data_IF_612164035430
#
_entry.id   IF_612164035430
#
_cell.length_a   1.000
_cell.length_b   1.000
_cell.length_c   1.000
_cell.angle_alpha   90.00
_cell.angle_beta   90.00
_cell.angle_gamma   90.00
#
_symmetry.space_group_name_H-M   'P 1'
#
loop_
_entity.id
_entity.type
_entity.pdbx_description
1 polymer ?
#
# COMPACT_ATOMS: atom_id res chain seq x y z
N UNK A 1 -8.47 -15.98 6.48
CA UNK A 1 -8.04 -14.50 6.95
C UNK A 1 -9.07 -13.61 7.01
N UNK A 2 -8.82 -12.77 8.77
CA UNK A 2 -10.26 -11.47 9.39
C UNK A 2 -10.72 -10.45 8.37
N UNK A 3 -11.63 -10.35 7.75
CA UNK A 3 -11.48 -8.96 6.84
C UNK A 3 -11.31 -7.94 7.79
N UNK A 4 -10.75 -7.06 7.55
CA UNK A 4 -9.88 -5.98 8.47
C UNK A 4 -11.00 -4.65 7.95
N UNK A 5 -11.34 -3.92 8.93
CA UNK A 5 -12.37 -3.04 8.19
C UNK A 5 -12.07 -1.96 9.57
N UNK A 6 -12.00 -0.34 8.35
CA UNK A 6 -11.90 0.31 9.94
C UNK A 6 -13.28 1.43 9.72
N UNK A 7 -13.96 1.36 10.72
CA UNK A 7 -15.05 2.27 11.39
C UNK A 7 -15.08 3.84 10.31
N UNK A 8 -14.00 4.59 10.96
CA UNK A 8 -14.05 5.88 10.51
C UNK A 8 -12.68 6.35 10.33
N UNK A 9 -12.37 7.45 9.74
CA UNK A 9 -11.04 7.65 9.28
C UNK A 9 -9.91 8.05 10.57
N UNK A 10 -10.61 8.12 11.91
CA UNK A 10 -9.76 8.27 13.02
C UNK A 10 -9.06 6.68 13.03
N UNK A 11 -9.70 5.76 13.05
CA UNK A 11 -9.17 4.26 13.16
C UNK A 11 -8.63 4.36 11.94
N UNK A 12 -8.56 4.48 10.82
CA UNK A 12 -7.41 4.51 9.88
C UNK A 12 -6.40 4.80 10.40
N UNK A 13 -6.14 6.41 10.38
CA UNK A 13 -5.19 7.12 10.62
C UNK A 13 -4.53 6.35 12.09
N UNK A 14 -5.32 6.02 13.52
CA UNK A 14 -4.26 5.45 14.52
C UNK A 14 -3.90 4.22 13.82
N UNK A 15 -4.17 3.37 13.03
CA UNK A 15 -3.76 2.06 12.04
C UNK A 15 -2.58 2.43 11.82
N UNK A 16 -2.33 3.18 10.55
CA UNK A 16 -1.27 3.83 10.11
C UNK A 16 -0.03 4.28 11.42
N UNK A 17 -0.79 5.50 12.63
CA UNK A 17 0.43 5.50 13.28
C UNK A 17 0.83 4.57 14.24
N UNK A 18 0.38 3.39 14.52
CA UNK A 18 0.78 2.49 14.94
C UNK A 18 1.38 1.53 14.53
N UNK A 19 1.50 1.51 13.38
CA UNK A 19 3.05 0.78 12.35
C UNK A 19 3.51 1.10 12.15
N UNK A 20 4.06 2.57 12.36
CA UNK A 20 4.81 3.46 12.22
C UNK A 20 5.86 3.24 13.79
N UNK A 21 4.79 3.65 14.57
CA UNK A 21 5.34 4.04 15.99
C UNK A 21 5.54 2.28 16.53
N UNK A 22 5.29 1.06 16.67
CA UNK A 22 5.46 0.40 16.19
C UNK A 22 6.99 -0.44 15.76
N UNK A 23 7.07 0.41 14.45
CA UNK A 23 8.90 -0.13 13.71
C UNK A 23 9.40 1.12 14.64
N UNK A 24 9.71 2.15 14.81
CA UNK A 24 10.25 3.30 15.10
C UNK A 24 10.56 3.71 16.16
N UNK A 25 9.56 3.25 17.04
CA UNK A 25 9.18 3.69 18.73
C UNK A 25 9.17 5.15 18.66
N UNK A 26 8.98 5.73 18.28
CA UNK A 26 8.70 7.50 17.68
C UNK A 26 7.74 7.60 17.01
N UNK A 27 6.92 8.25 18.35
CA UNK A 27 5.58 8.94 18.38
C UNK A 27 5.59 10.02 18.40
N UNK A 28 6.85 11.27 18.27
CA UNK A 28 6.96 12.30 18.20
C UNK A 28 7.42 12.62 16.50
N UNK A 29 7.82 11.58 15.85
CA UNK A 29 7.99 11.98 14.25
C UNK A 29 7.59 12.98 13.45
N UNK A 30 7.94 13.47 12.65
CA UNK A 30 7.37 14.72 12.00
C UNK A 30 6.09 14.06 10.47
N UNK A 31 7.21 12.63 10.44
CA UNK A 31 6.41 11.86 9.59
C UNK A 31 5.12 11.60 9.96
N UNK A 32 4.41 11.62 11.16
CA UNK A 32 2.86 11.67 12.09
C UNK A 32 2.10 12.58 11.49
N UNK A 33 3.12 13.65 11.02
CA UNK A 33 2.24 14.52 10.59
C UNK A 33 1.45 14.67 8.80
N UNK A 34 2.82 14.23 8.19
CA UNK A 34 2.53 13.39 7.00
C UNK A 34 1.64 12.26 6.88
N UNK A 35 1.40 11.45 7.35
CA UNK A 35 0.06 10.13 7.63
C UNK A 35 -0.99 11.30 7.64
N UNK A 36 -1.32 12.02 8.97
CA UNK A 36 -2.34 13.09 9.24
C UNK A 36 -2.62 13.97 7.08
N UNK A 37 -1.56 14.49 6.95
CA UNK A 37 -1.96 15.21 5.68
C UNK A 37 -2.72 14.38 4.55
N UNK A 38 -1.63 12.70 4.75
CA UNK A 38 -2.61 12.04 3.44
C UNK A 38 -3.91 11.24 3.84
N UNK A 39 -4.57 11.46 5.06
CA UNK A 39 -5.95 11.22 5.39
C UNK A 39 -6.27 12.12 5.00
N UNK A 40 -5.80 13.94 4.83
CA UNK A 40 -6.94 14.93 4.84
C UNK A 40 -7.35 15.26 3.50
N UNK A 41 -6.29 14.52 2.58
CA UNK A 41 -6.22 14.41 1.16
C UNK A 41 -6.91 13.55 1.03
N UNK A 42 -7.13 12.47 1.47
CA UNK A 42 -8.14 11.32 0.84
C UNK A 42 -9.41 11.65 1.23
N UNK A 43 -9.88 12.21 2.26
CA UNK A 43 -11.18 12.67 2.79
C UNK A 43 -11.67 13.72 1.68
N UNK A 44 -10.93 14.22 1.54
CA UNK A 44 -11.15 15.41 0.50
C UNK A 44 -11.32 15.10 -0.77
N UNK A 45 -10.81 14.19 -1.41
CA UNK A 45 -10.66 13.97 -2.80
C UNK A 45 -11.54 12.21 -3.03
N UNK A 46 -11.76 11.64 -2.02
CA UNK A 46 -12.29 10.15 -2.03
C UNK A 46 -12.84 10.27 -0.67
N UNK A 47 -13.99 10.30 -0.64
CA UNK A 47 -15.31 10.43 0.60
C UNK A 47 -15.54 8.63 0.42
N UNK A 48 -15.56 7.67 -0.36
CA UNK A 48 -15.69 6.26 0.01
C UNK A 48 -14.64 5.89 -0.06
N UNK A 49 -13.48 6.06 0.15
CA UNK A 49 -11.95 5.27 0.30
C UNK A 49 -13.07 4.52 1.30
N UNK A 50 -12.92 4.67 2.41
CA UNK A 50 -12.95 3.46 3.60
C UNK A 50 -14.15 2.21 3.69
N UNK A 51 -14.75 2.63 2.38
CA UNK A 51 -15.83 1.11 1.65
C UNK A 51 -15.47 0.98 0.75
N UNK A 52 -13.77 1.69 0.20
CA UNK A 52 -13.28 1.13 -1.04
C UNK A 52 -12.89 -0.15 -1.06
N UNK A 53 -12.98 -1.36 -2.30
CA UNK A 53 -12.06 -2.51 -3.07
C UNK A 53 -10.84 -1.78 -3.06
N UNK A 54 -10.27 -3.24 -3.16
CA UNK A 54 -8.40 -3.34 -3.49
C UNK A 54 -8.29 -3.87 -4.84
N UNK A 55 -9.72 -4.56 -4.91
CA UNK A 55 -9.14 -6.08 -6.22
C UNK A 55 -10.90 -6.53 -6.19
N UNK A 56 -11.13 -6.97 -7.46
CA UNK A 56 -12.29 -7.29 -7.67
C UNK A 56 -12.56 -9.10 -7.64
N UNK A 57 -11.28 -9.59 -7.38
CA UNK A 57 -11.09 -11.16 -6.72
C UNK A 57 -9.96 -11.82 -7.34
N UNK A 58 -8.38 -10.89 -6.30
CA UNK A 58 -7.32 -11.34 -5.77
C UNK A 58 -7.23 -11.07 -4.49
N UNK A 59 -6.39 -10.17 -3.90
CA UNK A 59 -6.20 -9.71 -2.86
C UNK A 59 -7.22 -8.48 -2.36
N UNK A 60 -7.64 -8.31 -0.61
CA UNK A 60 -8.27 -7.76 -0.59
C UNK A 60 -9.43 -6.85 -1.02
N UNK A 61 -10.58 -8.22 -2.05
CA UNK A 61 -11.33 -8.15 -2.77
C UNK A 61 -12.89 -7.99 -1.83
N UNK A 62 -13.45 -7.27 -0.76
CA UNK A 62 -14.29 -6.96 -0.01
C UNK A 62 -14.18 -5.43 0.34
N UNK A 63 -15.31 -5.05 0.30
CA UNK A 63 -15.84 -3.74 1.28
C UNK A 63 -14.67 -3.06 2.79
N UNK A 64 -14.55 -2.73 2.36
CA UNK A 64 -13.39 -1.78 3.17
C UNK A 64 -11.28 -2.48 2.89
N UNK A 65 -11.76 -3.45 2.28
CA UNK A 65 -10.26 -3.84 1.30
C UNK A 65 -9.38 -2.59 0.79
N UNK A 66 -9.67 -1.97 0.55
CA UNK A 66 -8.80 -0.83 0.18
C UNK A 66 -7.85 -0.04 0.56
N UNK A 67 -8.92 0.39 2.16
CA UNK A 67 -8.05 1.22 3.46
C UNK A 67 -6.63 -0.49 3.81
N UNK A 68 -7.64 -1.10 4.08
CA UNK A 68 -6.61 -1.97 4.59
C UNK A 68 -5.49 -2.82 3.69
N UNK A 69 -5.28 -2.75 2.69
CA UNK A 69 -4.06 -2.96 1.76
C UNK A 69 -3.38 -1.96 1.83
N UNK A 70 -4.11 -0.41 1.72
CA UNK A 70 -3.02 0.35 2.14
C UNK A 70 -2.34 0.75 3.63
N UNK A 71 -2.75 -0.08 4.98
CA UNK A 71 -1.86 -0.48 5.91
C UNK A 71 -1.18 -1.50 5.78
N UNK A 72 -1.54 -2.45 5.14
CA UNK A 72 -0.57 -3.77 4.96
C UNK A 72 0.92 -3.19 3.76
N UNK A 73 0.67 -2.39 2.59
CA UNK A 73 1.40 -1.71 2.02
C UNK A 73 2.59 -0.89 2.34
N UNK A 74 1.98 0.49 3.70
CA UNK A 74 2.47 1.16 4.66
C UNK A 74 3.40 0.06 5.68
N UNK A 75 2.60 -0.66 5.50
CA UNK A 75 3.36 -1.66 6.72
C UNK A 75 5.24 -2.07 6.64
N UNK A 76 4.66 -2.77 4.71
CA UNK A 76 6.16 -3.18 4.50
C UNK A 76 7.04 -2.22 3.91
N UNK A 77 6.80 -0.85 3.83
CA UNK A 77 7.71 0.16 3.07
C UNK A 77 8.22 0.07 4.93
N UNK A 78 7.56 0.49 5.80
CA UNK A 78 8.07 1.13 7.71
C UNK A 78 8.89 -0.17 8.18
N UNK A 79 8.73 -1.30 7.40
CA UNK A 79 9.24 -2.33 8.03
C UNK A 79 10.96 -2.84 7.01
N UNK A 80 11.12 -2.25 5.80
CA UNK A 80 12.45 -1.89 4.84
C UNK A 80 12.63 -0.03 4.92
N UNK A 81 12.35 0.64 5.77
CA UNK A 81 12.58 2.01 5.97
C UNK A 81 13.25 2.14 7.08
N UNK A 82 12.61 1.27 7.82
CA UNK A 82 12.69 2.11 9.12
C UNK A 82 13.04 0.69 10.51
N UNK A 83 12.75 -0.28 9.63
CA UNK A 83 13.10 -1.73 10.51
C UNK A 83 14.56 -2.04 11.00
N UNK A 84 14.86 -2.13 12.46
CA UNK A 84 16.22 -2.47 12.49
C UNK A 84 16.29 -1.56 13.85
N UNK A 85 17.39 -2.29 14.87
CA UNK A 85 17.85 -1.25 16.08
C UNK A 85 18.90 -0.82 16.00
N UNK A 86 18.14 0.66 14.94
CA UNK A 86 18.64 1.81 14.65
C UNK A 86 20.81 2.00 14.40
N UNK A 87 20.65 0.32 14.72
CA UNK A 87 22.62 0.16 14.35
C UNK A 87 22.88 -0.16 12.67
N UNK A 88 21.90 -0.41 11.92
CA UNK A 88 21.67 -0.55 10.93
C UNK A 88 21.90 0.60 9.65
N UNK A 89 23.43 0.09 9.37
CA UNK A 89 23.99 0.97 8.28
C UNK A 89 23.38 0.70 6.96
N UNK A 90 22.60 -0.16 6.64
CA UNK A 90 22.10 -0.94 5.35
C UNK A 90 20.91 0.08 4.72
N UNK A 91 21.19 0.86 3.89
CA UNK A 91 20.04 1.53 3.31
C UNK A 91 20.47 2.95 3.19
N UNK A 92 21.17 3.49 4.55
CA UNK A 92 21.29 4.65 4.83
C UNK A 92 21.22 6.03 3.54
N UNK A 93 21.67 5.41 2.61
CA UNK A 93 21.99 5.72 1.06
C UNK A 93 20.62 6.42 0.58
N UNK A 94 19.49 5.50 0.80
CA UNK A 94 18.62 4.91 0.08
C UNK A 94 17.88 6.39 1.07
N UNK A 95 17.79 6.23 2.48
CA UNK A 95 16.58 7.04 3.12
C UNK A 95 17.15 8.46 3.13
N UNK A 96 18.45 8.72 2.94
CA UNK A 96 19.24 10.38 2.64
C UNK A 96 18.94 10.78 1.71
N UNK A 97 18.42 10.37 0.16
CA UNK A 97 17.95 10.29 -0.91
C UNK A 97 16.40 10.51 -1.05
N UNK A 98 15.82 10.42 -0.47
CA UNK A 98 14.10 10.43 -0.42
C UNK A 98 13.99 11.63 -0.50
N UNK A 99 12.74 11.87 -0.61
CA UNK A 99 11.73 12.97 -0.38
C UNK A 99 10.71 11.96 0.15
N UNK A 100 11.43 12.02 2.01
CA UNK A 100 10.38 11.24 3.19
C UNK A 100 8.80 11.86 3.07
N UNK A 101 8.38 13.11 2.45
CA UNK A 101 7.13 13.36 2.83
C UNK A 101 6.34 13.11 1.63
N UNK A 102 7.30 12.74 0.36
CA UNK A 102 6.20 12.04 -0.76
C UNK A 102 6.40 10.87 -0.80
N UNK A 103 7.60 10.18 0.09
CA UNK A 103 7.09 8.83 0.09
C UNK A 103 6.11 7.99 1.07
N UNK A 104 5.96 8.81 2.04
CA UNK A 104 5.03 9.05 3.35
C UNK A 104 3.59 8.65 2.77
N UNK A 105 3.41 9.88 2.24
CA UNK A 105 2.19 10.62 1.39
C UNK A 105 1.73 9.71 0.44
N UNK A 106 2.48 9.22 -0.60
CA UNK A 106 2.18 8.87 -2.01
C UNK A 106 2.13 7.14 -1.32
N UNK A 107 2.45 6.38 -0.27
CA UNK A 107 2.25 5.21 0.20
C UNK A 107 0.90 5.60 0.45
N UNK A 108 0.49 6.49 1.35
CA UNK A 108 -0.99 6.15 1.68
C UNK A 108 -1.88 6.52 0.26
N UNK A 109 -1.34 7.49 -0.51
CA UNK A 109 -2.49 7.77 -1.66
C UNK A 109 -2.43 7.04 -2.97
N UNK A 110 -1.47 5.92 -3.18
CA UNK A 110 -0.80 5.47 -4.54
C UNK A 110 -2.39 4.64 -4.90
N UNK A 111 -3.16 4.12 -4.34
CA UNK A 111 -4.59 3.59 -5.07
C UNK A 111 -5.51 4.45 -4.66
N UNK A 112 -5.98 5.48 -3.95
CA UNK A 112 -7.09 6.51 -3.73
C UNK A 112 -7.88 5.96 -5.25
N UNK A 113 -7.42 5.97 -6.08
CA UNK A 113 -8.30 6.49 -7.38
C UNK A 113 -9.09 4.62 -7.59
N UNK A 114 -8.76 3.81 -6.69
CA UNK A 114 -9.39 2.13 -7.03
C UNK A 114 -10.75 2.55 -6.47
N UNK A 115 -11.16 3.51 -5.63
CA UNK A 115 -12.35 3.99 -5.00
C UNK A 115 -13.91 4.10 -6.06
N UNK A 116 -12.87 4.41 -7.14
CA UNK A 116 -13.79 5.04 -8.37
C UNK A 116 -13.57 3.72 -9.51
N UNK A 117 -12.63 3.16 -9.32
CA UNK A 117 -12.56 1.92 -10.69
C UNK A 117 -13.44 0.94 -10.37
N UNK A 118 -13.47 0.10 -8.72
CA UNK A 118 -14.24 -1.11 -7.98
C UNK A 118 -15.59 -0.23 -6.81
N UNK A 119 -16.63 -0.74 -7.20
CA UNK A 119 -17.97 -0.11 -7.01
C UNK A 119 -18.82 -1.86 -6.87
N UNK A 120 -18.81 -1.69 -5.16
CA UNK A 120 -19.87 -3.17 -5.22
C UNK A 120 -19.17 -4.41 -5.55
N UNK A 121 -17.90 -4.30 -4.75
CA UNK A 121 -16.79 -6.09 -5.52
C UNK A 121 -17.11 -5.81 -6.68
N UNK A 122 -17.09 -4.77 -8.05
CA UNK A 122 -17.02 -5.33 -9.25
C UNK A 122 -16.48 -4.35 -9.76
N UNK A 123 -15.60 -4.14 -10.98
CA UNK A 123 -15.20 -3.42 -11.52
C UNK A 123 -16.84 -2.15 -11.93
N UNK A 124 -16.52 -0.96 -12.15
CA UNK A 124 -17.62 -0.07 -12.29
C UNK A 124 -17.67 0.24 -14.01
N UNK A 125 -19.09 -0.06 -14.26
CA UNK A 125 -19.15 -0.11 -15.80
C UNK A 125 -18.76 0.72 -16.47
N UNK A 126 -18.27 2.60 -15.82
CA UNK A 126 -17.69 3.52 -16.41
C UNK A 126 -16.28 4.09 -16.20
N UNK A 127 -15.77 2.42 -15.83
CA UNK A 127 -14.40 2.49 -15.63
C UNK A 127 -13.53 2.15 -16.60
N UNK A 128 -13.34 2.64 -17.54
CA UNK A 128 -12.62 2.75 -18.94
C UNK A 128 -11.22 3.30 -18.38
N UNK A 129 -11.14 4.35 -17.51
CA UNK A 129 -9.99 4.96 -17.21
C UNK A 129 -9.68 4.61 -15.67
N UNK A 130 -8.10 3.76 -16.22
CA UNK A 130 -7.41 3.04 -15.19
C UNK A 130 -7.51 4.30 -14.06
N UNK A 131 -7.22 3.40 -12.48
CA UNK A 131 -7.05 4.38 -11.17
C UNK A 131 -5.91 5.00 -11.51
N UNK A 132 -4.62 4.45 -11.38
CA UNK A 132 -3.43 5.23 -11.44
C UNK A 132 -3.93 6.51 -12.78
N UNK A 133 -4.70 6.79 -13.47
CA UNK A 133 -4.92 8.19 -14.68
C UNK A 133 -5.67 8.88 -13.47
N UNK A 134 -6.81 7.91 -12.94
CA UNK A 134 -8.08 8.86 -12.10
C UNK A 134 -7.31 9.22 -10.41
N UNK A 135 -6.38 8.69 -10.33
CA UNK A 135 -5.80 9.34 -9.13
C UNK A 135 -5.11 10.44 -9.72
N UNK A 136 -3.63 10.37 -10.55
CA UNK A 136 -3.52 11.75 -11.14
C UNK A 136 -4.54 12.71 -11.10
N UNK A 137 -5.89 12.43 -11.26
CA UNK A 137 -6.62 13.16 -11.97
C UNK A 137 -7.38 14.03 -10.22
N UNK A 138 -7.48 13.04 -9.52
CA UNK A 138 -7.27 13.44 -7.98
C UNK A 138 -6.60 14.29 -7.03
N UNK A 139 -5.35 13.82 -7.50
CA UNK A 139 -4.23 14.64 -6.98
C UNK A 139 -4.23 16.17 -7.49
N UNK A 140 -4.50 16.46 -9.04
CA UNK A 140 -4.61 17.62 -9.36
C UNK A 140 -5.55 18.28 -8.59
N UNK A 141 -6.59 18.26 -7.90
CA UNK A 141 -7.62 18.94 -6.89
C UNK A 141 -7.16 19.58 -5.94
N UNK A 142 -6.31 18.78 -5.40
CA UNK A 142 -5.36 18.42 -4.09
C UNK A 142 -4.00 19.65 -4.59
N UNK A 143 -3.75 20.08 -5.97
CA UNK A 143 -1.87 20.37 -5.83
C UNK A 143 -2.01 21.78 -4.97
N UNK A 144 -3.45 22.91 -5.21
CA UNK A 144 -2.98 23.87 -4.09
C UNK A 144 -2.93 23.64 -2.53
N UNK A 145 -3.61 22.70 -1.63
CA UNK A 145 -3.61 21.78 -0.88
C UNK A 145 -1.99 21.70 -0.42
N UNK A 146 -1.40 20.73 -1.38
CA UNK A 146 -0.54 20.48 -1.53
C UNK A 146 0.53 21.37 -1.37
N UNK A 147 0.50 22.38 -2.11
CA UNK A 147 1.55 23.29 -2.48
C UNK A 147 2.13 24.44 -1.17
N UNK A 148 0.88 24.44 -0.46
CA UNK A 148 0.75 25.42 0.46
C UNK A 148 1.73 24.58 1.91
N UNK A 149 1.97 23.41 1.89
CA UNK A 149 2.88 22.64 3.05
C UNK A 149 3.94 22.22 2.37
N UNK A 150 3.83 21.51 0.88
CA UNK A 150 5.43 20.92 0.13
C UNK A 150 5.35 21.82 -0.85
N UNK A 151 6.74 21.30 -1.10
CA UNK A 151 7.33 21.62 -2.24
C UNK A 151 6.71 21.08 -4.19
N UNK A 152 6.62 21.83 -5.28
CA UNK A 152 6.75 21.09 -6.10
C UNK A 152 7.38 20.18 -7.11
N UNK A 153 8.63 19.93 -6.01
CA UNK A 153 9.42 18.13 -6.34
C UNK A 153 8.38 17.27 -5.69
N UNK A 154 8.06 17.81 -4.45
CA UNK A 154 7.20 17.41 -3.65
C UNK A 154 5.49 16.22 -4.04
N UNK A 155 5.02 17.18 -4.89
CA UNK A 155 4.02 17.28 -5.69
C UNK A 155 4.66 16.55 -7.11
N UNK A 156 5.43 16.71 -7.70
CA UNK A 156 5.55 15.89 -8.68
C UNK A 156 6.00 14.45 -8.72
N UNK A 157 6.80 14.27 -7.42
CA UNK A 157 6.94 12.95 -6.89
C UNK A 157 5.54 12.14 -6.46
N UNK A 158 5.09 13.01 -6.03
CA UNK A 158 3.13 12.08 -5.93
C UNK A 158 2.46 11.39 -6.82
N UNK A 159 2.75 12.59 -7.85
CA UNK A 159 1.78 12.27 -9.28
C UNK A 159 2.72 11.12 -10.16
N UNK A 160 4.57 10.43 -9.90
CA UNK A 160 4.93 9.87 -10.26
C UNK A 160 4.09 8.36 -10.01
N UNK A 161 4.18 8.14 -8.34
CA UNK A 161 4.31 7.42 -7.58
C UNK A 161 2.87 6.90 -7.63
N UNK A 162 1.61 7.51 -7.92
CA UNK A 162 0.72 7.07 -8.32
C UNK A 162 0.39 6.51 -9.72
N UNK A 163 1.33 6.97 -10.78
CA UNK A 163 0.99 6.70 -12.03
C UNK A 163 2.15 5.43 -12.87
N UNK A 164 3.07 5.28 -11.38
CA UNK A 164 4.08 4.56 -11.55
C UNK A 164 4.44 2.91 -10.96
N UNK A 165 3.69 3.36 -9.60
CA UNK A 165 3.68 1.92 -8.26
C UNK A 165 3.13 1.00 -8.93
N UNK A 166 3.05 0.37 -10.00
CA UNK A 166 2.93 -0.79 -10.80
C UNK A 166 3.51 -1.28 -11.55
N UNK A 167 4.85 -0.73 -11.80
CA UNK A 167 5.89 -0.70 -11.91
C UNK A 167 6.07 -1.81 -13.14
N UNK A 168 6.42 -3.46 -13.20
CA UNK A 168 6.67 -4.00 -14.38
C UNK A 168 5.31 -4.13 -15.13
N UNK A 169 4.23 -4.10 -14.17
CA UNK A 169 2.68 -4.00 -14.97
C UNK A 169 2.07 -3.19 -15.39
N UNK A 170 2.99 -1.78 -15.10
CA UNK A 170 2.57 -0.27 -15.98
C UNK A 170 3.31 0.25 -16.53
N UNK A 171 4.00 1.85 -15.73
CA UNK A 171 4.80 2.94 -15.88
C UNK A 171 5.84 3.08 -15.19
N UNK A 172 6.93 2.33 -15.26
CA UNK A 172 8.22 2.11 -14.53
C UNK A 172 8.40 3.20 -14.38
N UNK A 173 8.89 3.12 -12.98
CA UNK A 173 9.02 4.30 -11.96
C UNK A 173 10.56 4.50 -12.57
N UNK A 174 10.23 5.64 -12.06
CA UNK A 174 11.45 6.95 -12.61
C UNK A 174 12.03 7.87 -11.41
N UNK A 175 11.32 8.07 -10.34
CA UNK A 175 12.24 8.08 -9.20
C UNK A 175 12.05 7.34 -7.70
N UNK A 176 12.99 7.25 -7.01
CA UNK A 176 12.80 6.32 -5.79
C UNK A 176 11.72 5.86 -4.94
N UNK A 177 11.10 7.17 -4.55
CA UNK A 177 9.92 6.98 -4.17
C UNK A 177 8.85 6.05 -5.14
N UNK A 178 8.71 6.30 -5.75
CA UNK A 178 7.77 5.58 -6.74
C UNK A 178 8.24 3.80 -6.79
N UNK A 179 9.52 3.47 -6.96
CA UNK A 179 10.10 2.29 -6.63
C UNK A 179 9.67 1.55 -5.51
N UNK A 180 10.37 2.25 -4.70
CA UNK A 180 10.08 1.78 -3.09
C UNK A 180 8.56 1.34 -3.26
N UNK A 181 8.00 2.50 -3.07
CA UNK A 181 6.05 1.94 -3.13
C UNK A 181 5.86 0.45 -4.19
N UNK A 182 6.13 0.73 -5.26
CA UNK A 182 6.30 -0.58 -6.19
C UNK A 182 6.44 -1.63 -5.11
N UNK A 183 7.81 -1.77 -4.57
CA UNK A 183 8.44 -3.02 -4.26
C UNK A 183 7.29 -3.56 -2.84
N UNK A 184 7.06 -2.58 -2.02
CA UNK A 184 5.86 -2.54 -1.00
C UNK A 184 4.88 -3.20 -1.30
N UNK A 185 4.20 -2.60 -2.35
CA UNK A 185 2.75 -3.17 -2.91
C UNK A 185 2.77 -4.39 -3.70
N UNK A 186 3.84 -4.78 -4.49
CA UNK A 186 4.03 -5.59 -4.83
C UNK A 186 4.74 -6.65 -3.27
N UNK A 187 5.04 -6.28 -2.51
CA UNK A 187 5.60 -7.86 -1.66
C UNK A 187 4.22 -8.00 -1.40
N UNK A 188 3.41 -6.82 -0.03
CA UNK A 188 1.98 -7.04 -0.12
C UNK A 188 1.50 -8.10 -0.32
N UNK A 189 1.17 -7.51 -2.19
CA UNK A 189 0.24 -8.27 -2.70
C UNK A 189 0.75 -10.17 -3.26
N UNK A 190 2.30 -10.61 -3.14
CA UNK A 190 2.29 -11.83 -3.25
C UNK A 190 2.33 -12.54 -2.10
N UNK A 191 2.86 -11.57 -0.63
CA UNK A 191 2.22 -12.64 0.64
C UNK A 191 1.28 -12.97 1.04
N UNK A 192 0.11 -11.84 0.35
CA UNK A 192 -1.30 -12.22 0.89
C UNK A 192 -1.49 -13.41 0.25
N UNK A 193 -1.41 -13.65 -1.62
CA UNK A 193 -1.50 -14.30 -2.47
C UNK A 193 -0.60 -15.78 -1.57
N UNK A 194 0.17 -16.05 -1.56
CA UNK A 194 0.47 -16.96 -0.60
C UNK A 194 0.12 -17.71 0.44
N UNK A 195 -0.22 -16.79 1.34
CA UNK A 195 -0.90 -16.71 2.60
C UNK A 195 -2.61 -17.69 2.27
N UNK A 196 -2.93 -16.79 1.72
CA UNK A 196 -4.91 -17.52 1.34
C UNK A 196 -4.08 -19.19 0.30
N UNK A 197 -2.96 -18.93 0.10
CA UNK A 197 -3.04 -20.41 -0.64
C UNK A 197 -2.43 -21.37 0.03
N UNK A 198 -1.91 -21.13 0.82
CA UNK A 198 -1.38 -21.71 2.53
C UNK A 198 -2.74 -22.47 3.23
N UNK A 199 -3.86 -21.38 3.41
CA UNK A 199 -4.85 -21.61 3.67
C UNK A 199 -5.62 -22.40 3.23
N UNK A 200 -6.05 -22.68 1.83
CA UNK A 200 -6.50 -23.27 0.81
C UNK A 200 -6.23 -24.70 1.00
N UNK A 201 -4.95 -24.84 0.88
CA UNK A 201 -4.06 -26.32 1.06
C UNK A 201 -4.51 -26.66 2.31
N UNK A 202 -4.27 -26.19 2.97
CA UNK A 202 -4.23 -26.77 4.92
C UNK A 202 -5.97 -27.11 4.65
N UNK A 203 -6.76 -26.19 4.38
CA UNK A 203 -8.11 -26.69 4.16
C UNK A 203 -8.34 -28.27 3.13
N UNK A 204 -7.58 -28.53 2.62
CA UNK A 204 -7.57 -29.74 1.75
C UNK A 204 -6.91 -31.16 1.60
N UNK A 205 -5.64 -30.38 3.48
CA UNK A 205 -4.87 -31.26 3.60
C UNK A 205 -3.95 -31.83 2.88
N UNK A 206 -3.28 -30.76 1.80
CA UNK A 206 -2.77 -30.76 0.84
C UNK A 206 -1.29 -30.17 1.54
N UNK A 207 -0.14 -30.57 1.55
CA UNK A 207 1.14 -30.27 1.73
C UNK A 207 1.78 -29.42 0.81
N UNK A 208 0.82 -29.20 -0.29
CA UNK A 208 1.75 -28.32 -1.72
C UNK A 208 0.99 -27.12 -1.39
N UNK A 209 1.62 -26.09 -1.79
CA UNK A 209 1.09 -25.26 -2.13
C UNK A 209 0.85 -24.28 -3.69
N UNK A 210 -0.17 -24.22 -4.00
CA UNK A 210 -0.38 -24.07 -5.70
C UNK A 210 -1.65 -22.46 -5.47
N UNK A 211 -1.40 -21.39 -6.59
CA UNK A 211 -2.13 -20.59 -7.15
C UNK A 211 -1.70 -20.20 -8.71
N UNK A 212 -2.71 -19.75 -9.13
CA UNK A 212 -2.47 -19.75 -10.29
C UNK A 212 -1.47 -18.33 -10.17
N UNK A 213 -1.53 -17.10 -9.47
CA UNK A 213 -0.43 -16.09 -8.91
C UNK A 213 0.60 -16.58 -8.86
N UNK A 214 1.03 -17.80 -8.36
CA UNK A 214 2.11 -17.92 -7.65
C UNK A 214 2.95 -18.89 -8.81
N UNK A 215 4.47 -18.38 -9.73
CA UNK A 215 4.84 -19.13 -10.02
C UNK A 215 5.64 -21.04 -10.18
N UNK A 216 5.10 -21.14 -8.67
CA UNK A 216 5.78 -21.95 -7.84
C UNK A 216 5.31 -22.84 -7.23
N UNK A 217 5.50 -24.34 -6.79
CA UNK A 217 4.30 -25.33 -6.00
C UNK A 217 5.33 -25.39 -4.89
N UNK A 218 5.29 -24.88 -4.05
CA UNK A 218 5.52 -24.84 -2.57
C UNK A 218 4.86 -25.87 -1.50
N UNK A 219 6.19 -26.45 -0.80
CA UNK A 219 6.19 -27.05 -0.12
C UNK A 219 5.48 -26.43 1.44
N UNK A 220 4.60 -26.76 1.82
CA UNK A 220 4.29 -26.50 3.22
C UNK A 220 4.11 -27.20 4.44
N UNK A 221 4.11 -28.35 4.26
CA UNK A 221 4.17 -29.82 5.05
C UNK A 221 5.22 -29.62 6.25
N UNK A 222 4.90 -29.64 7.47
CA UNK A 222 6.68 -29.18 8.56
C UNK A 222 6.52 -30.96 8.89
N UNK A 223 6.76 -31.20 7.94
CA UNK A 223 7.44 -33.04 8.01
C UNK A 223 9.22 -32.74 8.86
N UNK A 224 8.83 -33.40 9.98
CA UNK A 224 10.17 -33.26 10.51
C UNK A 224 10.82 -34.62 9.14
N UNK A 225 11.92 -33.84 8.92
CA UNK A 225 12.91 -34.09 8.15
C UNK A 225 13.73 -34.86 8.72
N UNK A 226 13.53 -36.28 9.28
CA UNK A 226 14.95 -36.78 10.05
C UNK A 226 16.04 -37.37 8.97
N UNK A 227 16.93 -36.55 8.81
CA UNK A 227 18.45 -37.03 8.48
C UNK A 227 19.48 -38.05 9.30
#
# INVERSE_FOLDING_TARGET
MSKIKYKDYDEFYLALCNVFVEVTGDASSPIIGDINNAIVFIRKATPGFLEGYCAVSVHDAYEGGLPAHTVKVFSQLCSFMFGGDGTDVFYNNIRNSVDMPALIIGCIIHDFGKSFEYLNGQRHENSFVPHTLFGIHLLTKLEADILSKYSMGTYLRLMAIIGQHHGDFGEKPQCIESYLIHLADYQETKLQILEEAIDSAKDYGDDVVTSKYLPYKLNCGGGNIDF
#
